data_IF_523528201954
#
_entry.id   IF_523528201954
#
_cell.length_a   1.000
_cell.length_b   1.000
_cell.length_c   1.000
_cell.angle_alpha   90.00
_cell.angle_beta   90.00
_cell.angle_gamma   90.00
#
_symmetry.space_group_name_H-M   'P 1'
#
loop_
_entity.id
_entity.type
_entity.pdbx_description
1 polymer ?
#
# COMPACT_ATOMS: atom_id res chain seq x y z
N UNK A 1 25.25 -37.00 -4.68
CA UNK A 1 24.05 -36.64 -3.79
C UNK A 1 23.35 -35.28 -3.91
N UNK A 2 22.09 -34.78 -4.17
CA UNK A 2 21.63 -33.69 -4.41
C UNK A 2 21.24 -33.10 -2.90
N UNK A 3 21.97 -31.67 -2.32
CA UNK A 3 21.58 -31.13 -1.04
C UNK A 3 20.23 -30.20 -1.09
N UNK A 4 19.21 -30.94 -0.83
CA UNK A 4 17.86 -30.37 -0.26
C UNK A 4 18.05 -28.55 0.29
N UNK A 5 17.51 -28.01 -0.78
CA UNK A 5 17.74 -26.63 -0.60
C UNK A 5 16.52 -26.31 0.59
N UNK A 6 17.59 -25.63 1.70
CA UNK A 6 16.38 -25.17 3.06
C UNK A 6 15.86 -24.14 2.22
N UNK A 7 14.02 -24.46 2.45
CA UNK A 7 13.21 -23.64 2.76
C UNK A 7 13.63 -22.46 3.60
N UNK A 8 14.24 -21.41 3.41
CA UNK A 8 14.28 -20.44 4.55
C UNK A 8 12.93 -19.22 4.33
N UNK A 9 12.04 -19.93 5.25
CA UNK A 9 10.46 -18.60 5.39
C UNK A 9 11.09 -17.15 4.84
N UNK A 10 10.04 -16.52 4.42
CA UNK A 10 10.43 -15.17 4.08
C UNK A 10 10.28 -14.51 5.41
N UNK A 11 11.61 -14.19 6.13
CA UNK A 11 11.31 -12.59 7.22
C UNK A 11 11.13 -11.27 6.76
N UNK A 12 10.18 -11.34 7.21
CA UNK A 12 9.07 -9.91 6.47
C UNK A 12 10.15 -8.73 6.81
N UNK A 13 10.00 -7.91 5.91
CA UNK A 13 10.85 -6.64 6.10
C UNK A 13 10.29 -5.57 5.99
N UNK A 14 10.25 -5.49 7.70
CA UNK A 14 9.52 -4.24 8.67
C UNK A 14 9.77 -2.26 7.73
N UNK A 15 10.62 -2.70 7.46
CA UNK A 15 11.29 -1.55 6.94
C UNK A 15 10.45 -1.14 5.54
N UNK A 16 10.87 -2.40 4.62
CA UNK A 16 9.66 -1.80 3.46
C UNK A 16 8.26 -1.90 3.79
N UNK A 17 7.82 -2.60 4.52
CA UNK A 17 6.17 -2.13 5.17
C UNK A 17 5.71 -0.75 5.62
N UNK A 18 6.71 -0.40 5.98
CA UNK A 18 6.61 1.36 6.58
C UNK A 18 6.79 1.90 5.61
N UNK A 19 7.76 1.74 4.34
CA UNK A 19 7.96 2.62 3.23
C UNK A 19 6.63 2.60 2.38
N UNK A 20 5.80 1.36 2.34
CA UNK A 20 4.97 0.84 1.89
C UNK A 20 3.60 1.64 2.09
N UNK A 21 3.40 1.80 3.90
CA UNK A 21 2.46 2.89 4.42
C UNK A 21 2.45 4.14 4.60
N UNK A 22 3.63 4.84 3.91
CA UNK A 22 4.22 6.03 4.30
C UNK A 22 3.96 6.19 2.51
N UNK A 23 4.49 5.37 1.55
CA UNK A 23 3.76 5.71 0.53
C UNK A 23 2.29 5.66 0.19
N UNK A 24 1.54 5.00 1.21
CA UNK A 24 0.18 5.36 0.88
C UNK A 24 -0.96 6.54 1.33
N UNK A 25 0.26 6.67 2.65
CA UNK A 25 -0.38 7.94 3.26
C UNK A 25 -0.01 9.45 2.24
N UNK A 26 0.68 9.52 2.08
CA UNK A 26 1.50 10.39 0.53
C UNK A 26 0.26 10.52 -0.81
N UNK A 27 0.31 8.86 -1.04
CA UNK A 27 -0.94 8.98 -2.38
C UNK A 27 -2.39 9.23 -2.07
N UNK A 28 -2.48 9.28 -0.56
CA UNK A 28 -4.04 9.93 -0.15
C UNK A 28 -3.90 11.95 -0.21
N UNK A 29 -2.81 11.80 0.40
CA UNK A 29 -2.84 13.21 0.05
C UNK A 29 -2.84 13.90 -0.93
N UNK A 30 -1.86 13.46 -1.66
CA UNK A 30 -1.69 13.53 -3.42
C UNK A 30 -3.24 13.44 -3.73
N UNK A 31 -3.81 12.36 -4.02
CA UNK A 31 -5.51 12.40 -4.69
C UNK A 31 -6.10 13.37 -3.88
N UNK A 32 -6.13 14.28 -2.44
CA UNK A 32 -6.59 15.22 -2.24
C UNK A 32 -5.94 16.77 -3.14
N UNK A 33 -4.93 16.52 -3.00
CA UNK A 33 -4.54 17.77 -3.78
C UNK A 33 -5.39 18.11 -5.02
N UNK A 34 -4.74 16.59 -5.93
CA UNK A 34 -5.29 16.53 -7.57
C UNK A 34 -6.79 17.14 -7.62
N UNK A 35 -7.89 16.28 -6.92
CA UNK A 35 -9.03 17.08 -6.45
C UNK A 35 -9.66 18.59 -6.42
N UNK A 36 -9.12 18.66 -5.59
CA UNK A 36 -8.36 20.42 -5.12
C UNK A 36 -8.23 21.30 -7.00
N UNK A 37 -7.14 21.39 -7.14
CA UNK A 37 -6.26 21.55 -8.39
C UNK A 37 -6.57 20.88 -9.61
N UNK A 38 -7.47 19.98 -9.93
CA UNK A 38 -8.20 19.81 -11.17
C UNK A 38 -9.24 19.55 -11.17
N UNK A 39 -10.11 19.77 -10.01
CA UNK A 39 -11.54 20.16 -9.90
C UNK A 39 -12.20 18.53 -9.91
N UNK A 40 -11.74 17.59 -9.76
CA UNK A 40 -11.68 16.59 -9.96
C UNK A 40 -13.79 15.98 -9.41
N UNK A 41 -14.25 15.27 -10.17
CA UNK A 41 -15.64 14.47 -9.86
C UNK A 41 -15.61 13.87 -8.89
N UNK A 42 -16.63 14.29 -8.02
CA UNK A 42 -16.49 13.59 -6.12
C UNK A 42 -16.65 12.22 -6.67
N UNK A 43 -17.56 11.57 -7.24
CA UNK A 43 -17.16 10.25 -7.54
C UNK A 43 -16.14 9.60 -8.12
N UNK A 44 -15.49 10.40 -9.10
CA UNK A 44 -13.92 9.55 -9.21
C UNK A 44 -13.16 9.71 -8.03
N UNK A 45 -13.16 11.05 -6.90
CA UNK A 45 -12.08 10.40 -5.72
C UNK A 45 -12.36 10.25 -4.97
N UNK A 46 -13.50 9.71 -4.69
CA UNK A 46 -14.25 8.27 -4.32
C UNK A 46 -13.90 7.50 -4.31
N UNK A 47 -13.58 6.90 -5.70
CA UNK A 47 -13.56 6.00 -6.79
C UNK A 47 -11.64 5.75 -5.71
N UNK A 48 -10.66 6.63 -6.38
CA UNK A 48 -9.78 6.68 -6.02
C UNK A 48 -9.32 6.36 -4.69
N UNK A 49 -10.00 7.27 -3.67
CA UNK A 49 -10.03 6.65 -1.89
C UNK A 49 -9.94 5.46 -2.09
N UNK A 50 -11.34 4.75 -1.99
CA UNK A 50 -11.82 3.23 -2.00
C UNK A 50 -10.32 2.26 -2.55
N UNK A 51 -9.82 2.48 -3.58
CA UNK A 51 -8.69 1.73 -4.17
C UNK A 51 -7.32 1.96 -3.48
N UNK A 52 -6.74 3.07 -3.00
CA UNK A 52 -5.36 3.45 -2.08
C UNK A 52 -5.86 2.86 -0.87
N UNK A 53 -7.37 2.71 -0.39
CA UNK A 53 -7.90 2.22 1.26
C UNK A 53 -7.38 0.57 0.94
N UNK A 54 -8.31 -0.06 0.02
CA UNK A 54 -7.95 -1.99 -0.56
C UNK A 54 -6.44 -2.03 -0.65
N UNK A 55 -5.38 -1.16 -1.18
CA UNK A 55 -4.37 -1.69 -1.04
C UNK A 55 -3.31 -1.05 0.75
N UNK A 56 -3.93 -0.50 1.04
CA UNK A 56 -3.70 -0.05 2.46
C UNK A 56 -4.03 -1.41 3.34
N UNK A 57 -5.33 -1.88 3.47
CA UNK A 57 -5.44 -3.17 4.15
C UNK A 57 -4.86 -4.28 3.84
N UNK A 58 -4.26 -4.22 1.94
CA UNK A 58 -3.29 -5.47 1.75
C UNK A 58 -2.30 -5.39 2.94
N UNK A 59 -1.46 -4.34 2.86
CA UNK A 59 -0.13 -4.05 3.56
C UNK A 59 -0.20 -4.59 4.99
N UNK A 60 -1.54 -3.80 5.74
CA UNK A 60 -1.76 -4.05 6.75
C UNK A 60 -2.03 -5.87 7.52
N UNK A 61 -2.73 -6.72 6.12
CA UNK A 61 -2.49 -7.91 6.73
C UNK A 61 -0.86 -8.33 6.07
N UNK A 62 -0.33 -8.08 5.77
CA UNK A 62 1.74 -8.36 5.92
C UNK A 62 2.44 -7.99 6.58
N UNK A 63 1.62 -6.23 7.46
CA UNK A 63 2.10 -6.29 8.92
C UNK A 63 2.06 -6.93 9.97
N UNK A 64 0.94 -7.54 9.98
CA UNK A 64 0.26 -8.14 11.48
C UNK A 64 0.69 -10.26 11.17
N UNK A 65 1.95 -9.85 11.17
CA UNK A 65 2.87 -11.28 11.31
C UNK A 65 4.33 -11.36 12.27
#
# INVERSE_FOLDING_TARGET
MPKAKKSTKPSVDVRGIREAEDAVRDLKNWVFVFAKEYDLPEEAVKMLHAKVHEVAERIRVISCR
#
